data_IF_319964526252
#
_entry.id   IF_319964526252
#
_cell.length_a   1.000
_cell.length_b   1.000
_cell.length_c   1.000
_cell.angle_alpha   90.00
_cell.angle_beta   90.00
_cell.angle_gamma   90.00
#
_symmetry.space_group_name_H-M   'P 1'
#
loop_
_entity.id
_entity.type
_entity.pdbx_description
1 polymer ?
#
# COMPACT_ATOMS: atom_id res chain seq x y z
N UNK A 1 30.18 -23.26 4.07
CA UNK A 1 29.16 -23.21 3.92
C UNK A 1 28.13 -22.46 4.67
N UNK A 2 28.16 -20.87 4.14
CA UNK A 2 27.83 -19.59 4.20
C UNK A 2 27.71 -18.65 3.37
N UNK A 3 27.25 -18.69 1.87
CA UNK A 3 27.06 -18.13 1.20
C UNK A 3 25.85 -17.87 0.41
N UNK A 4 24.72 -18.88 0.54
CA UNK A 4 23.18 -18.95 -0.46
C UNK A 4 22.45 -18.35 0.25
N UNK A 5 22.63 -17.09 1.25
CA UNK A 5 20.69 -16.62 1.48
C UNK A 5 20.47 -15.15 0.75
N UNK A 6 21.64 -14.89 -0.06
CA UNK A 6 21.35 -13.43 -0.55
C UNK A 6 21.36 -13.24 -1.85
N UNK A 7 20.89 -14.21 -2.45
CA UNK A 7 20.73 -14.06 -4.09
C UNK A 7 19.75 -14.31 -4.26
N UNK A 8 18.35 -15.07 -3.64
CA UNK A 8 17.45 -15.31 -3.98
C UNK A 8 15.93 -14.10 -3.95
N UNK A 9 16.74 -12.85 -3.11
CA UNK A 9 15.51 -11.69 -3.04
C UNK A 9 15.87 -10.66 -4.22
N UNK A 10 16.64 -11.02 -5.31
CA UNK A 10 17.48 -10.12 -6.19
C UNK A 10 16.71 -10.35 -7.40
N UNK A 11 16.18 -11.54 -7.72
CA UNK A 11 15.75 -12.12 -9.29
C UNK A 11 14.22 -11.97 -9.15
N UNK A 12 13.96 -12.07 -7.98
CA UNK A 12 12.05 -11.56 -7.59
C UNK A 12 12.01 -10.48 -7.92
N UNK A 13 12.45 -9.88 -7.12
CA UNK A 13 12.85 -7.98 -7.54
C UNK A 13 13.05 -7.42 -8.64
N UNK A 14 13.71 -8.23 -9.60
CA UNK A 14 14.12 -7.35 -10.91
C UNK A 14 13.34 -8.50 -11.77
N UNK A 15 13.00 -9.60 -11.61
CA UNK A 15 11.73 -9.55 -12.07
C UNK A 15 9.83 -9.07 -12.36
N UNK A 16 9.84 -8.52 -11.18
CA UNK A 16 8.83 -7.65 -10.46
C UNK A 16 9.29 -6.36 -10.83
N UNK A 17 10.65 -5.72 -11.43
CA UNK A 17 10.71 -4.65 -12.14
C UNK A 17 10.40 -4.45 -13.05
N UNK A 18 10.95 -5.54 -14.12
CA UNK A 18 10.93 -5.55 -15.39
C UNK A 18 9.70 -6.19 -16.08
N UNK A 19 8.41 -6.91 -15.28
CA UNK A 19 7.57 -7.07 -16.42
C UNK A 19 6.81 -6.04 -16.02
N UNK A 20 6.29 -5.16 -14.99
CA UNK A 20 5.96 -3.89 -15.06
C UNK A 20 6.05 -2.92 -15.96
N UNK A 21 6.01 -3.34 -17.14
CA UNK A 21 6.32 -1.71 -18.76
C UNK A 21 5.56 -1.20 -18.59
N UNK A 22 5.61 0.22 -17.79
CA UNK A 22 5.28 1.69 -18.16
C UNK A 22 6.19 2.60 -17.48
N UNK A 23 6.92 2.90 -18.18
CA UNK A 23 8.32 3.90 -18.20
C UNK A 23 7.26 5.20 -17.41
N UNK A 24 6.17 5.30 -17.36
CA UNK A 24 5.29 6.37 -16.49
C UNK A 24 5.25 5.98 -15.33
N UNK A 25 4.74 5.00 -15.04
CA UNK A 25 4.46 4.37 -13.27
C UNK A 25 5.89 3.71 -12.40
N UNK A 26 6.52 3.24 -13.46
CA UNK A 26 7.89 3.34 -12.46
C UNK A 26 8.57 4.73 -12.36
N UNK A 27 8.33 5.97 -13.36
CA UNK A 27 8.90 7.34 -12.86
C UNK A 27 7.94 7.94 -11.88
N UNK A 28 6.97 7.49 -11.44
CA UNK A 28 6.13 8.06 -10.69
C UNK A 28 6.30 7.38 -9.39
N UNK A 29 5.78 5.94 -9.37
CA UNK A 29 6.29 5.15 -8.24
C UNK A 29 7.83 5.79 -7.70
N UNK A 30 8.90 5.82 -8.67
CA UNK A 30 10.17 5.68 -8.07
C UNK A 30 10.20 7.10 -7.52
N UNK A 31 9.48 8.17 -8.27
CA UNK A 31 9.23 9.42 -7.24
C UNK A 31 9.17 9.32 -6.06
N UNK A 32 8.03 8.53 -6.01
CA UNK A 32 7.28 7.91 -4.53
C UNK A 32 8.13 7.53 -3.47
N UNK A 33 9.07 6.72 -3.98
CA UNK A 33 9.51 5.55 -3.28
C UNK A 33 11.13 6.31 -3.12
N UNK A 34 12.11 6.82 -3.78
CA UNK A 34 13.37 6.90 -3.37
C UNK A 34 14.02 8.18 -2.82
N UNK A 35 12.37 8.97 -2.09
CA UNK A 35 13.09 9.72 -0.81
C UNK A 35 12.24 9.59 0.38
N UNK A 36 10.84 8.34 0.51
CA UNK A 36 10.42 8.45 1.99
C UNK A 36 10.74 7.55 2.56
N UNK A 37 10.86 7.36 3.59
CA UNK A 37 11.44 6.46 4.90
C UNK A 37 10.29 5.54 4.75
N UNK A 38 11.13 4.27 5.23
CA UNK A 38 10.42 2.82 4.90
C UNK A 38 10.30 2.96 6.62
N UNK A 39 8.49 2.48 6.96
CA UNK A 39 7.95 2.50 8.27
C UNK A 39 7.51 1.54 8.71
N UNK A 40 7.13 0.94 9.73
CA UNK A 40 6.63 -0.36 10.08
C UNK A 40 4.79 0.38 10.17
N UNK A 41 4.22 0.37 9.58
CA UNK A 41 2.95 0.37 8.65
C UNK A 41 1.77 -0.57 8.71
N UNK A 42 0.61 -0.62 9.16
CA UNK A 42 -0.73 -1.58 9.16
C UNK A 42 -1.26 -2.10 8.02
N UNK A 43 -0.97 -1.41 7.17
CA UNK A 43 -1.31 -1.60 5.90
C UNK A 43 -2.59 -2.34 6.17
N UNK A 44 -3.62 -1.99 6.22
CA UNK A 44 -5.21 -2.45 6.53
C UNK A 44 -5.82 -1.56 7.64
N UNK A 45 -5.39 -0.46 7.82
CA UNK A 45 -6.00 0.70 8.79
C UNK A 45 -6.82 1.40 8.34
N UNK A 46 -8.14 0.77 9.18
CA UNK A 46 -9.74 1.07 9.59
C UNK A 46 -10.47 1.06 10.37
N UNK A 47 -11.42 1.63 10.51
CA UNK A 47 -12.56 1.68 12.03
C UNK A 47 -12.74 0.56 13.00
N UNK A 48 -12.35 -0.42 11.99
CA UNK A 48 -12.87 -2.07 12.47
C UNK A 48 -11.02 -2.36 13.57
N UNK A 49 -10.34 -2.09 13.27
CA UNK A 49 -9.02 -2.23 13.73
C UNK A 49 -8.25 -1.55 14.78
N UNK A 50 -9.15 -0.82 15.25
CA UNK A 50 -9.34 0.53 16.41
C UNK A 50 -9.84 0.30 17.18
N UNK A 51 -9.24 -0.28 18.30
CA UNK A 51 -10.14 -0.48 19.75
C UNK A 51 -10.05 0.84 20.31
N UNK A 52 -10.85 1.65 20.83
CA UNK A 52 -11.20 2.60 21.63
C UNK A 52 -11.52 2.99 23.00
N UNK A 53 -11.02 3.63 24.34
CA UNK A 53 -11.24 3.76 25.22
C UNK A 53 -10.96 4.61 25.73
N UNK A 54 -12.44 5.01 26.54
CA UNK A 54 -12.48 6.41 27.19
C UNK A 54 -11.90 7.19 26.12
N UNK A 55 -12.57 7.38 25.00
CA UNK A 55 -12.33 8.05 23.90
C UNK A 55 -10.67 8.49 23.51
N UNK A 56 -10.14 7.34 23.74
CA UNK A 56 -8.58 7.20 22.95
C UNK A 56 -8.64 6.20 22.78
N UNK A 57 -7.27 5.86 21.92
CA UNK A 57 -7.05 4.73 21.20
C UNK A 57 -6.23 3.86 22.26
N UNK A 58 -7.06 2.76 22.53
CA UNK A 58 -6.60 1.93 23.13
C UNK A 58 -5.29 0.63 22.51
N UNK A 59 -6.21 0.46 21.28
CA UNK A 59 -5.01 -0.34 20.82
C UNK A 59 -5.23 -0.41 19.49
N UNK A 60 -4.49 -1.05 18.12
CA UNK A 60 -4.47 -1.15 16.80
C UNK A 60 -3.96 -3.06 16.72
N UNK A 61 -4.84 -3.60 15.90
CA UNK A 61 -4.97 -4.89 16.02
C UNK A 61 -5.35 -5.13 14.98
N UNK A 62 -4.90 -6.70 14.18
CA UNK A 62 -4.70 -7.27 13.07
C UNK A 62 -3.76 -6.69 12.22
N UNK A 63 -2.62 -7.14 12.70
CA UNK A 63 -1.17 -6.70 11.89
C UNK A 63 -1.31 -7.86 11.16
N UNK A 64 -1.82 -8.72 10.76
CA UNK A 64 -1.43 -9.43 9.66
C UNK A 64 -0.87 -9.20 8.48
N UNK A 65 -1.33 -8.05 7.73
CA UNK A 65 -0.83 -7.37 6.57
C UNK A 65 0.14 -6.52 6.97
N UNK A 66 0.67 -6.24 8.28
CA UNK A 66 1.73 -5.36 8.68
C UNK A 66 2.80 -5.61 8.53
N UNK A 67 3.97 -4.82 7.85
CA UNK A 67 4.75 -4.58 7.59
C UNK A 67 6.13 -3.04 7.22
N UNK A 68 7.17 -3.73 6.16
CA UNK A 68 7.82 -2.14 6.33
C UNK A 68 7.32 -1.61 5.28
N UNK A 69 6.39 -0.55 4.81
CA UNK A 69 6.16 0.09 3.77
C UNK A 69 6.72 1.60 3.84
N UNK A 70 6.70 2.31 2.76
CA UNK A 70 6.63 3.82 2.58
C UNK A 70 5.68 4.21 3.73
N UNK A 71 5.64 5.73 4.18
CA UNK A 71 5.58 6.26 4.73
C UNK A 71 4.12 6.49 4.32
N UNK A 72 3.57 6.78 3.07
CA UNK A 72 2.66 7.46 2.46
C UNK A 72 1.29 5.94 2.97
N UNK A 73 1.92 4.57 2.86
CA UNK A 73 0.92 3.77 2.82
C UNK A 73 -0.12 3.48 3.81
N UNK A 74 0.01 4.13 4.61
CA UNK A 74 -1.24 3.93 5.99
C UNK A 74 -2.25 5.03 5.24
N UNK A 75 -2.02 6.09 4.64
CA UNK A 75 -2.74 6.98 3.52
C UNK A 75 -3.09 6.36 2.98
N UNK A 76 -2.92 5.80 1.74
CA UNK A 76 -3.11 5.88 0.72
C UNK A 76 -3.92 4.34 0.82
N UNK A 77 -3.69 3.42 1.65
CA UNK A 77 -4.82 1.91 1.62
C UNK A 77 -5.69 2.81 2.49
N UNK A 78 -5.53 3.16 3.53
CA UNK A 78 -6.99 3.45 4.59
C UNK A 78 -8.03 4.12 3.95
N UNK A 79 -8.08 4.90 2.46
CA UNK A 79 -8.75 5.07 1.48
C UNK A 79 -9.26 3.84 0.31
N UNK A 80 -8.68 2.99 0.73
CA UNK A 80 -8.76 1.94 -0.27
C UNK A 80 -10.04 0.84 0.36
N UNK A 81 -11.42 1.52 0.39
CA UNK A 81 -12.33 0.71 0.94
C UNK A 81 -13.56 0.74 -0.41
N UNK A 82 -14.28 -0.63 0.21
CA UNK A 82 -15.40 -0.96 -0.98
C UNK A 82 -16.65 0.13 -0.17
N UNK A 83 -16.62 1.17 0.39
CA UNK A 83 -17.67 1.99 1.88
C UNK A 83 -17.54 3.53 1.55
N UNK A 84 -18.00 4.08 0.62
CA UNK A 84 -17.21 6.09 0.86
C UNK A 84 -17.65 5.65 2.88
N UNK A 85 -16.87 6.38 3.32
CA UNK A 85 -16.95 6.77 4.69
C UNK A 85 -15.96 8.43 4.75
N UNK A 86 -16.97 8.93 4.62
CA UNK A 86 -16.09 10.99 4.53
C UNK A 86 -15.65 11.13 6.25
N UNK A 87 -16.71 10.56 7.14
CA UNK A 87 -16.40 10.75 8.75
C UNK A 87 -15.01 9.94 9.08
N UNK A 88 -14.68 9.03 8.66
CA UNK A 88 -13.41 7.88 8.68
C UNK A 88 -11.96 8.90 8.10
N UNK A 89 -12.76 9.67 6.87
CA UNK A 89 -11.33 10.31 6.33
C UNK A 89 -11.04 11.36 6.70
N UNK A 90 -12.05 12.19 7.10
CA UNK A 90 -11.91 13.84 7.68
C UNK A 90 -11.21 13.43 9.32
N UNK A 91 -11.23 12.13 9.99
CA UNK A 91 -10.83 11.92 11.18
C UNK A 91 -9.21 11.50 10.85
N UNK A 92 -9.19 10.64 9.87
CA UNK A 92 -7.67 10.33 9.20
C UNK A 92 -6.81 11.22 8.84
N UNK A 93 -7.10 12.43 7.91
CA UNK A 93 -6.92 13.51 7.45
C UNK A 93 -6.28 14.49 9.16
N UNK A 94 -7.11 14.29 10.05
CA UNK A 94 -6.94 15.09 11.08
C UNK A 94 -5.97 14.49 11.92
N UNK A 95 -5.73 13.46 11.83
CA UNK A 95 -4.37 12.12 12.49
C UNK A 95 -3.10 11.78 12.06
N UNK A 96 -3.09 11.93 10.77
CA UNK A 96 -1.53 11.43 9.65
C UNK A 96 -1.46 12.41 8.67
N UNK A 97 -0.20 12.30 8.18
CA UNK A 97 0.19 13.06 7.58
C UNK A 97 -0.52 13.02 5.90
N UNK A 98 -0.44 13.88 4.90
CA UNK A 98 -1.42 13.92 4.10
C UNK A 98 -0.12 13.35 2.57
N UNK A 99 -1.28 12.62 1.89
CA UNK A 99 0.07 12.44 0.84
C UNK A 99 -1.09 12.20 -0.39
N UNK A 100 -1.82 13.55 -0.85
CA UNK A 100 -2.52 13.56 -1.74
C UNK A 100 -1.90 13.18 -3.43
N UNK A 101 -0.71 13.51 -3.69
CA UNK A 101 0.39 13.07 -4.76
C UNK A 101 0.41 11.79 -5.03
N UNK A 102 0.58 11.03 -3.93
CA UNK A 102 0.54 9.30 -3.42
C UNK A 102 -0.46 8.71 -3.67
N UNK A 103 -1.61 9.58 -3.18
CA UNK A 103 -3.28 8.96 -3.46
C UNK A 103 -3.71 8.81 -4.77
N UNK A 104 -3.44 10.37 -5.23
CA UNK A 104 -4.03 9.71 -6.42
C UNK A 104 -3.37 9.21 -7.71
N UNK A 105 -2.04 8.63 -7.08
CA UNK A 105 -1.12 8.02 -7.90
C UNK A 105 -1.74 6.27 -7.58
N UNK A 106 -1.85 5.98 -6.44
CA UNK A 106 -2.65 4.88 -6.23
C UNK A 106 -4.19 4.22 -6.44
N UNK A 107 -4.21 5.55 -6.95
CA UNK A 107 -6.34 5.32 -7.19
C UNK A 107 -5.93 5.27 -8.70
N UNK A 108 -4.91 5.54 -9.54
CA UNK A 108 -4.77 5.53 -11.34
C UNK A 108 -4.50 3.84 -11.42
N UNK A 109 -3.56 3.08 -10.44
CA UNK A 109 -3.18 2.36 -9.96
C UNK A 109 -4.02 0.86 -9.82
N UNK A 110 -5.40 1.38 -9.25
CA UNK A 110 -6.36 0.73 -8.48
C UNK A 110 -7.45 0.22 -9.52
N UNK A 111 -7.68 1.77 -10.80
CA UNK A 111 -8.26 1.46 -11.89
C UNK A 111 -8.00 -0.23 -12.79
N UNK A 112 -6.17 0.25 -12.84
CA UNK A 112 -6.06 -0.68 -13.91
C UNK A 112 -6.01 -2.03 -13.35
N UNK A 113 -5.39 -2.22 -11.63
CA UNK A 113 -5.21 -4.00 -11.04
C UNK A 113 -6.12 -3.91 -9.83
N UNK A 114 -6.99 -4.85 -9.64
CA UNK A 114 -7.76 -5.24 -8.86
C UNK A 114 -7.07 -5.18 -7.73
N UNK A 115 -5.99 -5.23 -7.58
CA UNK A 115 -4.88 -5.48 -6.29
C UNK A 115 -3.74 -4.97 -6.42
N UNK A 116 -2.90 -4.21 -5.66
CA UNK A 116 -1.26 -3.69 -6.00
C UNK A 116 -0.73 -5.12 -6.59
N UNK A 117 -0.67 -4.79 -8.12
CA UNK A 117 -0.09 -5.89 -8.40
C UNK A 117 -1.01 -7.46 -8.95
N UNK A 118 -1.95 -6.69 -9.00
CA UNK A 118 -2.53 -8.21 -10.31
C UNK A 118 -4.04 -7.18 -11.10
N UNK A 119 -3.36 -7.84 -12.45
CA UNK A 119 -4.09 -7.16 -13.41
C UNK A 119 -5.56 -7.72 -13.63
N UNK A 120 -6.21 -6.50 -14.18
CA UNK A 120 -7.29 -6.90 -14.31
C UNK A 120 -8.30 -7.65 -15.26
N UNK A 121 -7.30 -8.50 -16.22
CA UNK A 121 -7.30 -9.11 -17.02
C UNK A 121 -7.02 -10.86 -17.18
N UNK A 122 -6.71 -11.16 -15.86
CA UNK A 122 -6.16 -12.87 -15.38
C UNK A 122 -7.31 -13.36 -15.75
N UNK A 123 -8.69 -13.32 -15.42
CA UNK A 123 -9.98 -14.33 -14.97
C UNK A 123 -10.55 -14.31 -16.05
N UNK A 124 -10.16 -14.14 -17.60
CA UNK A 124 -10.63 -15.33 -18.38
C UNK A 124 -10.31 -15.26 -19.72
N UNK A 125 -9.74 -15.93 -19.74
CA UNK A 125 -9.09 -16.61 -21.05
C UNK A 125 -8.31 -17.93 -20.86
N UNK A 126 -8.88 -18.80 -20.68
CA UNK A 126 -8.23 -20.24 -20.85
C UNK A 126 -9.83 -21.16 -20.48
N UNK A 127 -10.31 -21.55 -22.05
CA UNK A 127 -11.30 -22.34 -22.03
C UNK A 127 -10.56 -23.04 -23.22
#
# INVERSE_FOLDING_TARGET
>A
MWAFLLLTHSAIMQSFILSFGDIYLLRHARRLSAKRSLTVTHADLCPRNIIVKNGKVAAIIDWQSGGWYPEYWVYTKAHYGMVNRPDWYEALESAIARYDDEYEAEQALWEQCDQPGIPLHFSGQDN
#
